data_IF_898436451113
#
_entry.id   IF_898436451113
#
_cell.length_a   1.000
_cell.length_b   1.000
_cell.length_c   1.000
_cell.angle_alpha   90.00
_cell.angle_beta   90.00
_cell.angle_gamma   90.00
#
_symmetry.space_group_name_H-M   'P 1'
#
loop_
_entity.id
_entity.type
_entity.pdbx_description
1 polymer ?
#
# COMPACT_ATOMS: atom_id res chain seq x y z
N UNK A 1 -4.44 -22.17 -11.93
CA UNK A 1 -4.10 -20.46 -11.24
C UNK A 1 -3.84 -20.61 -9.99
N UNK A 2 -2.44 -19.95 -9.35
CA UNK A 2 -1.85 -20.04 -8.10
C UNK A 2 -2.61 -18.89 -7.10
N UNK A 3 -2.89 -19.23 -6.12
CA UNK A 3 -3.58 -18.24 -5.11
C UNK A 3 -2.50 -17.17 -4.67
N UNK A 4 -2.93 -15.67 -5.02
CA UNK A 4 -2.17 -15.21 -4.32
C UNK A 4 -2.69 -14.39 -3.21
N UNK A 5 -1.98 -14.91 -1.96
CA UNK A 5 -2.61 -14.69 -0.01
C UNK A 5 -1.60 -13.40 0.17
N UNK A 6 -2.49 -12.20 0.81
CA UNK A 6 -2.37 -11.25 1.78
C UNK A 6 -2.65 -10.79 2.63
N UNK A 7 -2.14 -10.39 3.70
CA UNK A 7 -2.36 -10.31 4.86
C UNK A 7 -1.56 -8.86 5.52
N UNK A 8 -1.69 -8.80 6.92
CA UNK A 8 -1.55 -7.42 7.17
C UNK A 8 -0.13 -7.80 8.20
N UNK A 9 1.11 -7.17 7.65
CA UNK A 9 2.63 -7.09 8.23
C UNK A 9 2.30 -6.76 10.28
N UNK A 10 2.67 -6.93 11.01
CA UNK A 10 2.92 -6.90 12.86
C UNK A 10 2.67 -6.01 12.62
N UNK A 11 2.17 -5.79 13.86
CA UNK A 11 1.66 -4.44 14.23
C UNK A 11 3.07 -3.15 14.93
N UNK A 12 4.33 -4.05 15.09
CA UNK A 12 5.22 -3.34 15.24
C UNK A 12 5.93 -2.56 13.99
N UNK A 13 5.94 -3.39 12.76
CA UNK A 13 6.50 -3.56 11.61
C UNK A 13 5.41 -2.10 10.66
N UNK A 14 4.29 -2.07 11.40
CA UNK A 14 3.74 -1.03 10.58
C UNK A 14 3.70 0.04 11.75
N UNK A 15 3.82 0.08 12.71
CA UNK A 15 4.34 1.22 13.21
C UNK A 15 5.35 2.05 12.99
N UNK A 16 7.11 0.62 12.76
CA UNK A 16 7.59 0.84 12.71
C UNK A 16 7.93 1.66 11.14
N UNK A 17 7.16 1.46 10.05
CA UNK A 17 6.88 2.21 8.96
C UNK A 17 6.01 3.24 8.79
N UNK A 18 5.24 3.89 9.88
CA UNK A 18 4.54 4.87 10.09
C UNK A 18 5.63 5.95 10.88
N UNK A 19 6.31 5.38 11.51
CA UNK A 19 7.58 6.70 12.33
C UNK A 19 8.81 6.87 10.96
N UNK A 20 8.68 6.05 10.01
CA UNK A 20 9.26 6.63 8.63
C UNK A 20 8.32 7.56 7.40
N UNK A 21 7.48 7.59 7.65
CA UNK A 21 6.31 8.01 6.97
C UNK A 21 6.73 9.23 6.49
N UNK A 22 6.25 10.37 5.51
CA UNK A 22 6.07 11.79 5.43
C UNK A 22 5.08 12.27 6.34
N UNK A 23 5.45 13.41 7.06
CA UNK A 23 4.99 14.46 8.40
C UNK A 23 3.74 14.58 7.05
N UNK A 24 3.31 15.02 6.06
CA UNK A 24 2.29 15.04 5.38
C UNK A 24 1.13 14.49 5.50
N UNK A 25 0.89 13.24 6.09
CA UNK A 25 -0.33 12.06 6.35
C UNK A 25 -0.04 12.27 7.98
N UNK A 26 0.50 12.64 9.29
CA UNK A 26 0.64 13.13 10.11
C UNK A 26 0.59 11.77 11.05
N UNK A 27 1.04 10.60 10.77
CA UNK A 27 1.40 9.05 10.85
C UNK A 27 2.75 9.00 11.55
N UNK A 28 3.95 10.16 11.34
CA UNK A 28 4.93 9.89 11.62
C UNK A 28 5.22 10.07 13.06
N UNK A 29 4.03 10.70 13.69
CA UNK A 29 4.70 11.87 14.79
C UNK A 29 3.05 10.95 16.01
N UNK A 30 2.44 10.23 14.97
CA UNK A 30 0.96 10.37 15.70
C UNK A 30 1.01 9.06 17.30
N UNK A 31 0.43 9.07 17.62
CA UNK A 31 0.28 8.29 19.41
C UNK A 31 0.30 7.09 18.71
N UNK A 32 0.57 5.77 19.81
CA UNK A 32 0.44 4.64 19.39
C UNK A 32 -0.78 4.46 19.17
N UNK A 33 -1.50 4.62 20.22
CA UNK A 33 -3.06 4.15 20.40
C UNK A 33 -4.01 4.07 18.63
N UNK A 34 -3.50 5.89 18.50
CA UNK A 34 -3.94 6.35 16.93
C UNK A 34 -3.71 5.66 15.94
N UNK A 35 -2.15 4.90 15.86
CA UNK A 35 -1.51 3.93 15.41
C UNK A 35 -2.14 2.52 14.90
N UNK A 36 -2.22 2.24 16.42
CA UNK A 36 -3.57 0.51 16.59
C UNK A 36 -4.90 0.82 15.87
N UNK A 37 -4.76 2.09 16.34
CA UNK A 37 -6.18 1.82 15.89
C UNK A 37 -6.50 1.91 13.65
N UNK A 38 -5.21 2.68 13.45
CA UNK A 38 -5.50 2.72 11.86
C UNK A 38 -4.89 1.29 11.46
N UNK A 39 -4.53 0.73 12.43
CA UNK A 39 -3.88 -0.42 11.78
C UNK A 39 -4.85 -1.68 11.94
N UNK A 40 -5.91 -1.76 13.04
CA UNK A 40 -7.14 -2.00 12.90
C UNK A 40 -8.21 -2.53 11.97
N UNK A 41 -8.19 -1.06 11.19
CA UNK A 41 -8.74 -0.82 9.86
C UNK A 41 -8.59 -0.62 8.53
N UNK A 42 -7.48 -1.71 8.75
CA UNK A 42 -6.07 -2.00 7.13
C UNK A 42 -7.34 -2.92 6.67
N UNK A 43 -7.95 -2.47 5.33
CA UNK A 43 -8.56 -3.36 4.45
C UNK A 43 -7.32 -4.34 3.74
N UNK A 44 -7.32 -5.82 3.23
CA UNK A 44 -6.80 -6.60 2.43
C UNK A 44 -6.88 -6.20 1.82
N UNK A 45 -5.78 -6.25 0.50
CA UNK A 45 -6.62 -5.99 -1.14
C UNK A 45 -7.60 -6.56 -1.91
N UNK A 46 -8.38 -6.58 -2.13
CA UNK A 46 -9.21 -6.90 -2.84
C UNK A 46 -9.38 -6.59 -4.57
N UNK A 47 -10.15 -7.67 -5.27
CA UNK A 47 -11.00 -6.92 -6.66
C UNK A 47 -11.64 -6.18 -6.91
N UNK A 48 -11.82 -5.62 -7.31
CA UNK A 48 -13.18 -4.73 -7.36
C UNK A 48 -14.32 -5.23 -8.22
N UNK A 49 -14.20 -6.12 -8.37
CA UNK A 49 -14.93 -6.79 -9.15
C UNK A 49 -14.23 -8.37 -9.62
N UNK A 50 -14.85 -9.76 -9.81
CA UNK A 50 -14.88 -11.06 -9.92
C UNK A 50 -13.64 -11.14 -11.06
N UNK A 51 -14.42 -10.50 -12.04
CA UNK A 51 -13.56 -10.70 -13.76
C UNK A 51 -12.27 -9.08 -13.63
N UNK A 52 -12.23 -8.68 -12.50
CA UNK A 52 -10.79 -7.98 -12.24
C UNK A 52 -9.52 -8.60 -12.39
N UNK A 53 -8.53 -7.94 -13.36
CA UNK A 53 -6.92 -8.55 -13.35
C UNK A 53 -6.68 -8.31 -12.11
N UNK A 54 -6.63 -7.11 -11.59
CA UNK A 54 -5.82 -6.71 -10.48
C UNK A 54 -6.80 -6.92 -9.03
N UNK A 55 -5.62 -6.30 -8.17
CA UNK A 55 -5.63 -6.35 -6.74
C UNK A 55 -5.96 -5.01 -6.13
N UNK A 56 -7.20 -3.72 -5.44
CA UNK A 56 -6.64 -2.69 -6.06
C UNK A 56 -6.19 -2.94 -3.94
N UNK A 57 -5.03 -1.98 -3.50
CA UNK A 57 -4.54 -1.77 -1.99
C UNK A 57 -5.38 -0.26 -1.94
N UNK A 58 -5.70 -0.23 -0.58
CA UNK A 58 -6.10 0.94 -0.22
C UNK A 58 -4.74 1.69 0.72
N UNK A 59 -4.98 2.92 0.95
CA UNK A 59 -4.35 3.82 1.91
C UNK A 59 -4.66 3.40 3.33
N UNK A 60 -3.90 3.05 3.81
CA UNK A 60 -4.32 2.54 5.54
C UNK A 60 -5.25 4.03 6.10
N UNK A 61 -4.88 5.14 5.82
CA UNK A 61 -5.15 6.60 6.63
C UNK A 61 -4.89 7.92 5.51
N UNK A 62 -5.88 9.14 5.72
CA UNK A 62 -5.68 10.27 4.80
C UNK A 62 -4.52 10.87 5.09
N UNK A 63 -4.17 11.11 3.30
CA UNK A 63 -2.92 11.90 3.28
C UNK A 63 -3.73 13.01 2.32
N UNK A 64 -2.84 13.73 2.24
CA UNK A 64 -2.58 14.74 1.42
C UNK A 64 -1.44 14.62 0.23
N UNK A 65 -1.53 14.90 -0.83
CA UNK A 65 -0.15 14.70 -1.94
C UNK A 65 -0.45 16.18 -2.57
N UNK A 66 0.60 16.84 -2.18
CA UNK A 66 1.31 18.01 -2.76
C UNK A 66 2.13 17.53 -4.65
N UNK A 67 1.69 18.27 -5.30
CA UNK A 67 1.99 18.18 -6.66
C UNK A 67 3.74 18.47 -6.96
N UNK A 68 4.19 17.06 -7.51
CA UNK A 68 5.54 17.62 -7.59
C UNK A 68 6.08 17.33 -6.44
N UNK A 69 5.85 16.81 -5.01
CA UNK A 69 6.16 15.57 -4.24
C UNK A 69 6.10 13.99 -3.92
N UNK A 70 7.44 13.64 -3.78
CA UNK A 70 6.47 12.44 -3.71
C UNK A 70 6.77 12.26 -1.75
N UNK A 71 5.53 11.37 -1.35
CA UNK A 71 5.30 11.22 -0.73
C UNK A 71 5.20 9.39 -0.17
N UNK A 72 5.81 9.39 0.85
CA UNK A 72 5.82 7.37 1.51
C UNK A 72 4.74 7.33 2.45
N UNK A 73 4.37 6.16 1.79
CA UNK A 73 2.54 5.79 2.84
C UNK A 73 3.31 4.26 2.74
N UNK A 74 3.27 3.51 4.03
CA UNK A 74 3.05 2.04 4.22
C UNK A 74 1.84 1.96 3.61
N UNK A 75 2.08 0.62 3.21
CA UNK A 75 0.42 0.27 3.04
C UNK A 75 -0.19 -1.20 4.51
N UNK A 76 0.98 -1.54 4.89
CA UNK A 76 0.72 -2.22 6.04
C UNK A 76 0.03 -3.95 5.44
N UNK A 77 0.65 -3.94 4.50
CA UNK A 77 0.21 -5.22 3.19
C UNK A 77 1.69 -6.13 3.15
N UNK A 78 1.74 -7.53 3.47
CA UNK A 78 2.30 -8.53 3.18
C UNK A 78 1.87 -9.82 1.78
N UNK A 79 2.58 -9.93 1.11
CA UNK A 79 2.20 -10.73 0.49
C UNK A 79 2.85 -12.22 0.15
N UNK A 80 2.24 -13.21 0.04
CA UNK A 80 2.85 -14.38 -0.53
C UNK A 80 2.82 -14.78 -1.90
N UNK A 81 3.88 -15.42 -2.17
CA UNK A 81 3.59 -15.42 -3.55
C UNK A 81 4.39 -16.31 -4.06
N UNK A 82 4.12 -17.67 -5.22
CA UNK A 82 4.29 -18.36 -5.44
C UNK A 82 5.63 -18.39 -6.12
N UNK A 83 6.31 -19.08 -6.05
CA UNK A 83 7.63 -19.45 -6.89
C UNK A 83 7.70 -19.23 -8.32
N UNK A 84 6.80 -18.97 -9.01
CA UNK A 84 6.63 -18.28 -10.24
C UNK A 84 5.72 -17.30 -11.13
N UNK A 85 5.31 -16.72 -9.89
CA UNK A 85 4.70 -15.44 -9.33
C UNK A 85 5.56 -14.32 -9.25
N UNK A 86 4.89 -13.18 -9.26
CA UNK A 86 5.28 -11.83 -8.97
C UNK A 86 4.47 -11.23 -9.22
N UNK A 87 4.74 -9.98 -8.36
CA UNK A 87 3.29 -9.00 -8.06
C UNK A 87 3.76 -7.86 -8.93
N UNK A 88 3.18 -7.14 -9.95
CA UNK A 88 3.70 -5.60 -10.63
C UNK A 88 2.43 -4.56 -9.92
N UNK A 89 2.77 -3.59 -9.43
CA UNK A 89 2.61 -2.42 -8.63
C UNK A 89 2.10 -1.50 -9.16
N UNK A 90 0.90 -0.94 -10.23
CA UNK A 90 0.51 0.49 -11.06
C UNK A 90 0.21 1.06 -10.32
N UNK A 91 0.08 2.84 -10.34
CA UNK A 91 -0.99 3.64 -9.91
C UNK A 91 -2.40 2.75 -10.93
N UNK A 92 -3.61 3.10 -10.24
CA UNK A 92 -4.86 3.03 -10.38
C UNK A 92 -4.84 3.99 -11.93
N UNK A 93 -5.77 3.70 -12.94
CA UNK A 93 -5.87 4.17 -14.15
C UNK A 93 -6.91 5.78 -13.94
N UNK A 94 -7.22 6.04 -12.87
CA UNK A 94 -8.14 6.96 -12.88
C UNK A 94 -7.17 8.15 -12.25
N UNK A 95 -6.03 7.86 -11.39
CA UNK A 95 -5.24 8.81 -10.71
C UNK A 95 -4.75 9.03 -11.46
N UNK A 96 -4.10 8.42 -12.72
CA UNK A 96 -2.94 8.55 -13.53
C UNK A 96 -3.56 9.70 -14.32
N UNK A 97 -4.63 9.48 -15.38
CA UNK A 97 -4.97 9.94 -16.19
C UNK A 97 -5.82 11.99 -15.51
N UNK A 98 -6.55 11.27 -14.52
CA UNK A 98 -6.93 12.15 -14.01
C UNK A 98 -5.87 13.62 -13.35
N UNK A 99 -4.90 12.97 -12.58
CA UNK A 99 -4.18 13.88 -11.62
C UNK A 99 -2.96 13.50 -12.15
N UNK A 100 -2.56 13.00 -13.09
CA UNK A 100 -0.75 12.52 -13.44
C UNK A 100 -0.46 11.53 -12.14
N UNK A 101 -0.70 11.44 -11.20
CA UNK A 101 -0.03 10.46 -9.66
C UNK A 101 0.39 9.30 -10.42
N UNK A 102 1.45 9.01 -9.68
CA UNK A 102 2.36 8.06 -10.63
C UNK A 102 3.49 7.50 -9.28
N UNK A 103 3.77 6.01 -9.16
CA UNK A 103 4.70 5.82 -8.18
C UNK A 103 5.86 6.20 -8.72
N UNK A 104 6.47 6.73 -7.37
CA UNK A 104 8.13 7.07 -7.80
C UNK A 104 8.90 6.53 -8.73
N UNK A 105 8.79 4.96 -9.06
CA UNK A 105 9.87 4.29 -9.90
C UNK A 105 8.62 4.17 -10.90
N UNK A 106 7.81 4.30 -11.65
CA UNK A 106 6.59 3.82 -12.39
C UNK A 106 5.53 2.70 -12.00
N UNK A 107 6.40 1.55 -11.86
CA UNK A 107 6.43 0.24 -12.03
C UNK A 107 6.58 -0.38 -11.05
N UNK A 108 6.28 -0.59 -9.68
CA UNK A 108 6.76 -2.13 -8.60
C UNK A 108 6.70 -3.15 -9.08
N UNK A 109 7.88 -3.65 -9.38
CA UNK A 109 7.74 -5.31 -8.80
C UNK A 109 8.39 -6.40 -8.19
N UNK A 110 7.63 -6.85 -7.76
CA UNK A 110 7.98 -7.95 -6.12
C UNK A 110 7.74 -9.31 -6.26
N UNK A 111 8.93 -9.94 -6.42
CA UNK A 111 9.33 -11.51 -6.67
C UNK A 111 9.32 -12.32 -5.53
N UNK A 112 8.55 -13.32 -5.96
CA UNK A 112 8.42 -14.44 -4.69
C UNK A 112 9.64 -14.54 -3.47
N UNK A 113 10.41 -14.20 -3.67
CA UNK A 113 12.09 -13.85 -3.32
C UNK A 113 12.34 -12.65 -1.97
N UNK A 114 11.26 -11.78 -2.67
CA UNK A 114 11.40 -10.08 -2.38
C UNK A 114 10.84 -9.78 -1.15
#
# INVERSE_FOLDING_TARGET
MGNVHFEKVSFERFLRACRQSDSACGMRVAKEELVREVYDLIQLPRRATSGSAGYDFYVPYPCSFTPGISTFIPTGIRVSLEPNQFLMCVPRSGLGFKYGMRLKNSTGIIDAKG
#
